data_IF_925458451439
#
_entry.id   IF_925458451439
#
_cell.length_a   1.000
_cell.length_b   1.000
_cell.length_c   1.000
_cell.angle_alpha   90.00
_cell.angle_beta   90.00
_cell.angle_gamma   90.00
#
_symmetry.space_group_name_H-M   'P 1'
#
loop_
_entity.id
_entity.type
_entity.pdbx_description
1 polymer ?
#
# COMPACT_ATOMS: atom_id res chain seq x y z
N UNK A 1 -6.71 2.76 -28.91
CA UNK A 1 -5.61 4.00 -28.53
C UNK A 1 -4.50 3.18 -27.69
N UNK A 2 -3.15 3.10 -28.53
CA UNK A 2 -2.24 2.28 -28.27
C UNK A 2 -1.25 2.85 -28.49
N UNK A 3 -0.43 4.09 -28.11
CA UNK A 3 0.66 4.37 -28.36
C UNK A 3 1.49 5.13 -27.17
N UNK A 4 1.77 4.42 -26.01
CA UNK A 4 3.02 4.69 -25.09
C UNK A 4 3.86 3.74 -24.43
N UNK A 5 4.75 3.44 -25.20
CA UNK A 5 5.87 2.50 -25.07
C UNK A 5 6.99 2.10 -26.16
N UNK A 6 7.33 3.86 -26.14
CA UNK A 6 9.05 3.91 -27.09
C UNK A 6 9.78 2.74 -25.78
N UNK A 7 10.88 2.58 -27.05
CA UNK A 7 12.14 2.00 -26.25
C UNK A 7 12.63 3.17 -25.13
N UNK A 8 12.79 2.89 -23.85
CA UNK A 8 13.20 4.32 -23.00
C UNK A 8 14.61 4.27 -22.84
N UNK A 9 15.13 3.90 -23.90
CA UNK A 9 16.81 4.34 -24.59
C UNK A 9 16.72 5.21 -25.31
N UNK A 10 15.63 5.86 -26.15
CA UNK A 10 15.61 7.22 -27.08
C UNK A 10 15.32 8.35 -26.11
N UNK A 11 14.35 8.06 -25.48
CA UNK A 11 13.82 9.42 -24.71
C UNK A 11 14.95 9.65 -23.81
N UNK A 12 15.97 8.54 -23.00
CA UNK A 12 17.43 9.50 -22.28
C UNK A 12 18.27 9.62 -23.02
N UNK A 13 18.13 9.88 -24.26
CA UNK A 13 19.20 10.07 -25.23
C UNK A 13 19.35 11.66 -25.68
N UNK A 14 17.88 12.45 -25.06
CA UNK A 14 17.44 13.71 -25.26
C UNK A 14 17.59 14.43 -23.87
N UNK A 15 17.93 13.95 -22.51
CA UNK A 15 17.99 14.58 -21.76
C UNK A 15 19.35 15.02 -21.01
N UNK A 16 20.83 14.61 -22.27
CA UNK A 16 21.60 15.24 -21.86
C UNK A 16 22.61 13.29 -21.13
N UNK A 17 23.82 14.09 -20.00
CA UNK A 17 24.27 12.95 -19.32
C UNK A 17 24.03 13.44 -18.30
N UNK A 18 23.91 12.15 -17.16
CA UNK A 18 24.28 12.06 -15.83
C UNK A 18 25.43 12.44 -14.98
N UNK A 19 25.28 13.33 -14.13
CA UNK A 19 26.06 14.38 -13.79
C UNK A 19 26.20 13.34 -11.69
N UNK A 20 25.30 13.12 -11.84
CA UNK A 20 24.87 12.65 -10.25
C UNK A 20 24.14 11.68 -10.03
N UNK A 21 23.94 10.58 -9.16
CA UNK A 21 23.17 9.51 -8.65
C UNK A 21 22.79 9.83 -7.30
N UNK A 22 21.26 9.58 -7.05
CA UNK A 22 20.84 9.69 -5.22
C UNK A 22 19.94 8.73 -4.86
N UNK A 23 19.94 8.18 -3.89
CA UNK A 23 18.50 7.16 -3.47
C UNK A 23 17.65 8.01 -2.98
N UNK A 24 17.55 9.15 -2.72
CA UNK A 24 16.43 10.01 -2.15
C UNK A 24 16.11 11.12 -3.27
N UNK A 25 15.13 11.31 -3.20
CA UNK A 25 14.75 12.37 -4.43
C UNK A 25 15.22 14.00 -3.94
N UNK A 26 14.72 14.06 -2.46
CA UNK A 26 15.38 15.10 -1.84
C UNK A 26 17.03 15.69 -2.29
N UNK A 27 17.42 14.52 -1.71
CA UNK A 27 19.02 14.68 -2.15
C UNK A 27 19.27 15.08 -3.42
N UNK A 28 18.57 14.55 -4.54
CA UNK A 28 18.60 15.02 -5.66
C UNK A 28 17.97 16.32 -6.18
N UNK A 29 17.09 16.66 -5.26
CA UNK A 29 16.65 18.52 -5.51
C UNK A 29 17.79 19.11 -4.67
N UNK A 30 18.31 19.08 -3.90
CA UNK A 30 19.35 19.65 -3.20
C UNK A 30 20.45 20.35 -4.47
N UNK A 31 20.85 18.95 -4.87
CA UNK A 31 21.77 18.89 -6.31
C UNK A 31 21.48 19.85 -7.24
N UNK A 32 20.10 19.61 -7.69
CA UNK A 32 19.84 20.93 -8.58
C UNK A 32 19.70 22.21 -8.08
N UNK A 33 19.36 22.19 -7.02
CA UNK A 33 19.38 23.73 -6.05
C UNK A 33 20.93 24.62 -6.42
N UNK A 34 21.57 23.12 -6.05
CA UNK A 34 23.01 23.70 -5.97
C UNK A 34 23.70 24.15 -7.53
N UNK A 35 23.40 23.60 -8.51
CA UNK A 35 23.48 23.55 -10.04
C UNK A 35 22.81 24.60 -10.52
N UNK A 36 21.75 25.04 -9.86
CA UNK A 36 21.24 26.24 -10.01
C UNK A 36 21.90 27.54 -9.52
N UNK A 37 22.27 27.60 -8.41
CA UNK A 37 22.65 28.61 -7.76
C UNK A 37 24.61 28.88 -8.31
N UNK A 38 25.15 27.53 -8.86
CA UNK A 38 26.24 27.89 -9.50
C UNK A 38 25.76 28.03 -11.22
N UNK A 39 24.52 29.07 -11.28
CA UNK A 39 24.17 29.55 -12.23
C UNK A 39 24.23 28.27 -13.90
N UNK A 40 24.18 27.00 -13.51
CA UNK A 40 23.52 25.97 -14.55
C UNK A 40 21.85 26.39 -14.99
N UNK A 41 21.33 26.66 -15.95
CA UNK A 41 20.09 26.94 -16.36
C UNK A 41 19.10 26.02 -16.06
N UNK A 42 18.31 26.15 -15.72
CA UNK A 42 17.18 25.48 -14.90
C UNK A 42 16.37 24.21 -15.92
N UNK A 43 16.35 24.65 -17.11
CA UNK A 43 15.85 24.01 -18.30
C UNK A 43 16.83 23.14 -18.50
N UNK A 44 18.40 23.31 -18.42
CA UNK A 44 18.69 21.88 -19.05
C UNK A 44 19.13 21.15 -18.00
N UNK A 45 18.12 20.70 -17.08
CA UNK A 45 18.56 19.93 -15.76
C UNK A 45 17.25 18.98 -15.64
N UNK A 46 17.54 17.59 -16.00
CA UNK A 46 16.51 16.67 -15.29
C UNK A 46 16.84 16.02 -14.49
N UNK A 47 15.73 15.87 -13.38
CA UNK A 47 15.57 14.18 -12.50
C UNK A 47 15.15 12.99 -13.28
N UNK A 48 15.76 11.95 -13.49
CA UNK A 48 15.36 10.97 -13.92
C UNK A 48 15.21 9.96 -12.59
N UNK A 49 14.04 9.02 -12.11
CA UNK A 49 13.97 8.07 -11.42
C UNK A 49 13.95 6.33 -12.22
N UNK A 50 15.15 5.60 -11.40
CA UNK A 50 15.05 4.74 -12.40
C UNK A 50 14.70 3.58 -11.05
N UNK A 51 14.36 2.78 -11.51
CA UNK A 51 14.14 1.58 -10.92
C UNK A 51 12.94 1.88 -10.42
N UNK A 52 11.99 2.02 -11.17
CA UNK A 52 10.12 2.66 -10.87
C UNK A 52 9.84 1.14 -10.48
N UNK A 53 9.24 1.51 -9.33
CA UNK A 53 8.63 -0.18 -8.20
C UNK A 53 6.74 0.33 -8.04
N UNK A 54 5.96 0.06 -8.49
CA UNK A 54 4.69 0.31 -8.71
C UNK A 54 3.90 -0.42 -7.17
N UNK A 55 3.79 -0.13 -5.87
CA UNK A 55 3.56 -0.42 -4.35
C UNK A 55 2.09 -0.33 -4.91
N UNK A 56 1.64 -1.12 -4.93
CA UNK A 56 -0.31 -1.56 -4.71
C UNK A 56 -0.33 -1.79 -3.24
N UNK A 57 -0.34 -0.71 -2.25
CA UNK A 57 -0.72 -0.94 -0.98
C UNK A 57 -2.39 -1.35 -0.67
N UNK A 58 -2.56 -2.46 -0.32
CA UNK A 58 -3.93 -2.48 0.14
C UNK A 58 -4.27 -2.05 1.53
N UNK A 59 -4.93 -1.00 1.67
CA UNK A 59 -5.37 -0.15 2.78
C UNK A 59 -6.27 -1.14 3.58
N UNK A 60 -7.18 -1.94 3.24
CA UNK A 60 -8.06 -2.75 3.92
C UNK A 60 -9.30 -3.38 2.75
N UNK A 61 -10.40 -3.35 4.00
CA UNK A 61 -10.85 -4.09 3.16
C UNK A 61 -12.20 -3.16 2.63
N UNK A 62 -12.62 -3.15 1.24
CA UNK A 62 -13.70 -1.96 0.83
C UNK A 62 -15.18 -2.47 1.29
N UNK A 63 -15.86 -1.67 2.17
CA UNK A 63 -16.90 -2.21 2.59
C UNK A 63 -17.84 -0.50 2.85
N UNK A 64 -19.17 -1.26 2.35
CA UNK A 64 -20.19 -0.41 3.33
C UNK A 64 -20.15 0.64 4.28
N UNK A 65 -19.81 0.42 5.24
CA UNK A 65 -19.38 0.76 6.60
C UNK A 65 -18.54 1.87 6.55
N UNK A 66 -17.01 1.94 5.63
CA UNK A 66 -16.08 2.60 5.21
C UNK A 66 -16.34 3.41 4.77
N UNK A 67 -17.10 3.13 3.36
CA UNK A 67 -18.04 4.16 2.77
C UNK A 67 -18.70 5.27 3.04
N UNK A 68 -19.75 4.66 3.89
CA UNK A 68 -20.67 5.39 5.01
C UNK A 68 -20.12 6.61 5.61
N UNK A 69 -18.64 6.07 6.54
CA UNK A 69 -18.31 6.72 7.23
C UNK A 69 -17.38 8.04 6.22
N UNK A 70 -16.72 7.90 4.80
CA UNK A 70 -15.98 8.70 4.62
C UNK A 70 -16.91 9.52 3.76
N UNK A 71 -18.11 8.99 3.76
CA UNK A 71 -19.23 10.20 3.14
C UNK A 71 -19.69 10.98 3.92
N UNK A 72 -19.80 10.44 4.81
CA UNK A 72 -20.66 11.07 6.21
C UNK A 72 -19.49 12.30 6.57
N UNK A 73 -18.27 12.33 6.65
CA UNK A 73 -17.13 13.28 6.94
C UNK A 73 -17.32 14.23 6.04
N UNK A 74 -16.98 13.67 4.32
CA UNK A 74 -17.30 14.61 3.94
C UNK A 74 -18.42 15.53 3.38
N UNK A 75 -19.24 15.02 3.44
CA UNK A 75 -20.56 15.50 4.08
C UNK A 75 -20.56 16.32 4.57
N UNK A 76 -20.01 16.46 6.17
CA UNK A 76 -20.25 17.36 6.81
C UNK A 76 -19.46 18.79 6.92
N UNK A 77 -18.00 18.74 5.79
CA UNK A 77 -17.46 19.66 5.05
C UNK A 77 -18.67 20.74 4.37
N UNK A 78 -19.23 19.87 3.47
CA UNK A 78 -20.04 20.15 2.63
C UNK A 78 -21.43 20.93 2.85
N UNK A 79 -21.89 20.22 4.35
CA UNK A 79 -22.60 20.67 5.50
C UNK A 79 -22.20 21.48 5.83
N UNK A 80 -21.29 21.50 6.23
CA UNK A 80 -20.70 22.99 7.01
C UNK A 80 -21.04 23.98 5.87
N UNK A 81 -20.29 23.80 5.25
CA UNK A 81 -20.20 25.14 4.06
C UNK A 81 -21.86 25.56 3.63
N UNK A 82 -23.00 24.45 3.78
CA UNK A 82 -23.80 25.61 3.58
C UNK A 82 -24.74 25.69 4.60
N UNK A 83 -24.18 25.10 5.65
CA UNK A 83 -25.15 25.72 7.40
C UNK A 83 -24.21 27.11 7.10
N UNK A 84 -23.09 27.60 7.22
CA UNK A 84 -22.15 29.02 7.22
C UNK A 84 -22.83 29.81 6.38
N UNK A 85 -22.97 29.11 4.66
CA UNK A 85 -23.98 30.20 3.78
C UNK A 85 -25.27 30.88 4.42
N UNK A 86 -26.07 29.61 4.60
CA UNK A 86 -27.59 29.68 5.53
C UNK A 86 -27.60 30.78 6.56
N UNK A 87 -27.08 30.44 7.66
CA UNK A 87 -26.69 31.60 8.28
C UNK A 87 -26.02 32.96 7.98
N UNK A 88 -25.18 32.89 7.00
CA UNK A 88 -25.03 34.43 6.56
C UNK A 88 -26.32 35.07 5.71
N UNK A 89 -27.17 34.09 5.29
CA UNK A 89 -28.18 34.61 4.47
C UNK A 89 -29.41 34.87 5.71
N UNK A 90 -29.26 34.58 6.67
CA UNK A 90 -30.54 34.60 7.62
C UNK A 90 -30.23 35.17 8.81
N UNK A 91 -30.47 36.21 9.13
CA UNK A 91 -29.83 36.82 10.88
C UNK A 91 -30.21 36.26 11.65
N UNK A 92 -31.07 35.76 11.67
CA UNK A 92 -32.44 35.13 12.79
C UNK A 92 -32.53 33.65 13.08
N UNK A 93 -31.51 33.03 12.24
CA UNK A 93 -31.41 31.57 12.06
C UNK A 93 -30.57 31.09 13.44
N UNK A 94 -32.12 29.86 14.28
CA UNK A 94 -31.83 29.58 15.33
C UNK A 94 -30.42 28.10 15.20
N UNK A 95 -30.11 27.95 16.34
CA UNK A 95 -28.75 27.25 16.43
C UNK A 95 -29.08 25.31 15.79
N UNK A 96 -30.65 24.88 16.03
CA UNK A 96 -31.00 24.09 15.33
C UNK A 96 -31.47 23.60 14.04
N UNK A 97 -31.69 24.97 13.28
CA UNK A 97 -31.42 25.09 12.27
C UNK A 97 -29.97 25.08 11.42
N UNK A 98 -29.55 25.39 11.90
CA UNK A 98 -27.73 25.08 11.37
C UNK A 98 -27.47 23.78 11.51
N UNK A 99 -27.96 23.22 12.70
CA UNK A 99 -27.42 21.75 12.74
C UNK A 99 -28.27 20.72 12.01
N UNK A 100 -29.40 21.07 11.79
CA UNK A 100 -30.37 20.29 10.65
C UNK A 100 -29.93 20.66 9.06
N UNK A 101 -29.16 21.85 8.49
CA UNK A 101 -28.52 21.67 7.34
C UNK A 101 -27.38 20.93 7.42
N UNK A 102 -26.69 20.77 8.65
CA UNK A 102 -25.65 20.33 8.73
C UNK A 102 -25.86 18.62 8.49
N UNK A 103 -26.51 17.93 9.30
CA UNK A 103 -26.86 17.02 9.10
C UNK A 103 -27.44 16.44 7.62
N UNK A 104 -28.43 17.13 6.85
CA UNK A 104 -28.88 16.90 5.68
C UNK A 104 -27.18 16.82 4.67
N UNK A 105 -26.52 17.93 4.87
CA UNK A 105 -25.25 17.52 4.22
C UNK A 105 -24.44 16.19 4.21
N UNK A 106 -24.37 16.00 5.79
CA UNK A 106 -23.82 14.58 5.88
C UNK A 106 -24.47 13.51 5.42
N UNK A 107 -26.15 13.49 5.48
CA UNK A 107 -26.98 12.62 5.19
C UNK A 107 -26.53 12.26 3.51
N UNK A 108 -26.51 13.48 2.86
CA UNK A 108 -26.28 13.41 1.68
C UNK A 108 -25.04 13.04 1.24
N UNK A 109 -24.38 13.55 1.85
CA UNK A 109 -22.52 13.00 1.55
C UNK A 109 -21.92 10.98 1.78
N UNK A 110 -23.04 10.58 3.03
CA UNK A 110 -22.90 9.75 3.68
C UNK A 110 -23.89 8.86 1.98
N UNK A 111 -24.90 9.27 1.82
CA UNK A 111 -25.97 8.13 0.47
C UNK A 111 -25.21 8.60 -0.93
N UNK A 112 -24.50 9.85 -1.04
CA UNK A 112 -23.56 10.10 -1.96
C UNK A 112 -22.90 9.10 -2.61
N UNK A 113 -21.88 9.01 -1.20
CA UNK A 113 -20.96 7.55 -1.66
C UNK A 113 -21.26 6.66 -1.30
N UNK A 114 -22.02 5.97 -0.87
CA UNK A 114 -22.66 4.85 -0.63
C UNK A 114 -23.07 4.02 -2.02
N UNK A 115 -23.39 5.22 -2.89
CA UNK A 115 -24.12 5.31 -4.06
C UNK A 115 -22.93 5.20 -4.88
N UNK A 116 -21.93 5.95 -5.05
CA UNK A 116 -20.92 5.64 -6.35
C UNK A 116 -19.94 4.46 -5.52
N UNK A 117 -19.94 3.78 -4.44
CA UNK A 117 -19.34 2.64 -3.80
C UNK A 117 -20.19 1.46 -4.31
N UNK A 118 -21.43 1.38 -4.36
CA UNK A 118 -21.96 0.08 -5.28
C UNK A 118 -21.83 0.15 -6.55
N UNK A 119 -21.59 1.32 -7.08
CA UNK A 119 -21.00 1.17 -8.68
C UNK A 119 -19.66 0.71 -9.19
N UNK A 120 -18.84 1.14 -8.03
CA UNK A 120 -16.86 0.98 -8.36
C UNK A 120 -16.87 -0.47 -7.41
N UNK A 121 -18.00 -0.81 -6.71
CA UNK A 121 -17.59 -2.47 -5.70
C UNK A 121 -17.77 -3.34 -6.88
N UNK A 122 -18.07 -3.75 -7.81
CA UNK A 122 -18.50 -4.58 -8.60
C UNK A 122 -17.09 -5.56 -9.28
N UNK A 123 -15.87 -5.06 -8.81
CA UNK A 123 -14.64 -5.10 -9.21
C UNK A 123 -13.49 -5.90 -8.17
N UNK A 124 -14.09 -5.71 -7.05
CA UNK A 124 -12.45 -5.25 -6.49
C UNK A 124 -13.23 -5.17 -5.21
N UNK A 125 -12.89 -6.20 -4.12
CA UNK A 125 -13.00 -6.26 -2.55
C UNK A 125 -12.02 -5.89 -1.45
N UNK A 126 -11.63 -4.60 -2.43
CA UNK A 126 -10.10 -4.45 -1.72
C UNK A 126 -10.14 -2.96 -1.48
N UNK A 127 -9.80 -2.13 -0.60
CA UNK A 127 -8.98 -0.79 -1.50
C UNK A 127 -7.66 -0.81 -1.15
N UNK A 128 -6.97 -0.25 -2.04
CA UNK A 128 -5.72 -0.01 -2.80
C UNK A 128 -5.51 1.55 -3.34
N UNK A 129 -4.32 1.61 -2.60
CA UNK A 129 -3.77 2.74 -3.23
C UNK A 129 -2.31 2.60 -3.95
N UNK A 130 -2.45 2.68 -5.08
CA UNK A 130 -1.28 2.65 -6.25
C UNK A 130 -0.02 3.70 -5.67
N UNK A 131 1.07 3.72 -5.24
CA UNK A 131 2.09 4.32 -5.11
C UNK A 131 3.69 4.23 -5.98
N UNK A 132 4.56 4.97 -6.53
CA UNK A 132 5.30 4.57 -7.47
C UNK A 132 6.20 5.19 -6.67
N UNK A 133 7.14 4.18 -6.39
CA UNK A 133 8.49 4.73 -5.65
C UNK A 133 9.63 4.39 -6.91
N UNK A 134 10.62 5.28 -6.97
CA UNK A 134 12.19 4.85 -7.46
C UNK A 134 12.96 4.31 -7.00
N UNK A 135 13.71 3.23 -7.06
CA UNK A 135 14.99 2.74 -6.56
C UNK A 135 16.27 4.17 -6.37
N UNK A 136 15.98 4.58 -7.14
CA UNK A 136 17.35 5.93 -7.20
C UNK A 136 16.97 7.19 -8.40
N UNK A 137 17.58 8.12 -8.13
CA UNK A 137 16.99 9.65 -8.79
C UNK A 137 18.92 9.92 -9.38
N UNK A 138 18.37 9.98 -10.52
CA UNK A 138 19.87 10.33 -11.19
C UNK A 138 19.24 11.93 -12.04
N UNK A 139 20.06 12.69 -12.00
CA UNK A 139 20.23 14.31 -12.15
C UNK A 139 21.18 14.16 -13.84
N UNK A 140 20.26 14.76 -14.78
CA UNK A 140 21.02 14.61 -15.78
C UNK A 140 20.77 15.98 -16.02
N UNK A 141 22.51 16.55 -16.96
CA UNK A 141 22.52 17.87 -17.31
C UNK A 141 22.43 17.79 -19.19
N UNK A 142 22.49 19.00 -19.67
CA UNK A 142 22.11 19.01 -20.93
C UNK A 142 23.89 19.07 -21.62
N UNK A 143 24.35 18.77 -22.57
CA UNK A 143 25.77 18.99 -23.16
C UNK A 143 26.38 20.09 -23.39
N UNK A 144 25.77 21.24 -23.25
CA UNK A 144 26.01 22.90 -23.08
C UNK A 144 26.44 23.08 -21.97
N UNK A 145 25.98 22.43 -21.00
CA UNK A 145 25.85 22.70 -19.10
C UNK A 145 27.14 22.43 -18.30
N UNK A 146 27.01 21.08 -18.96
CA UNK A 146 27.54 19.79 -18.58
C UNK A 146 29.03 20.26 -17.89
N UNK A 147 30.01 20.72 -18.36
CA UNK A 147 31.28 21.00 -17.86
C UNK A 147 31.61 21.98 -16.55
N UNK A 148 30.25 22.50 -16.49
CA UNK A 148 30.08 23.99 -15.43
C UNK A 148 29.51 23.26 -14.06
N UNK A 149 27.86 21.95 -14.45
CA UNK A 149 27.56 21.08 -13.68
C UNK A 149 28.78 20.31 -13.28
N UNK A 150 29.81 19.65 -13.78
CA UNK A 150 30.66 18.80 -12.88
C UNK A 150 31.58 19.44 -12.12
N UNK A 151 31.45 20.58 -12.19
CA UNK A 151 32.63 21.58 -11.78
C UNK A 151 32.03 21.84 -10.15
N UNK A 152 30.85 22.28 -10.23
CA UNK A 152 29.75 22.78 -9.17
C UNK A 152 29.63 21.41 -8.20
N UNK A 153 29.20 20.43 -8.80
CA UNK A 153 28.91 19.08 -7.34
C UNK A 153 30.37 18.35 -7.60
N UNK A 154 31.06 18.69 -7.90
CA UNK A 154 32.29 17.94 -7.82
C UNK A 154 32.54 16.10 -8.79
N UNK A 155 33.88 15.81 -8.70
CA UNK A 155 33.99 14.45 -9.44
C UNK A 155 33.18 13.49 -8.20
N UNK A 156 32.37 13.82 -7.38
CA UNK A 156 32.27 13.05 -6.35
C UNK A 156 30.66 12.56 -6.25
N UNK A 157 29.97 13.39 -7.18
CA UNK A 157 28.41 12.73 -7.85
C UNK A 157 28.54 11.31 -8.41
N UNK A 158 29.75 11.00 -9.36
CA UNK A 158 29.87 10.02 -10.02
C UNK A 158 30.19 8.25 -8.85
N UNK A 159 29.74 8.14 -7.74
CA UNK A 159 29.30 7.14 -7.25
C UNK A 159 28.32 6.02 -8.10
N UNK A 160 28.95 5.59 -8.99
CA UNK A 160 28.70 4.65 -10.02
C UNK A 160 27.69 3.64 -8.90
N UNK A 161 26.49 3.68 -8.42
CA UNK A 161 25.65 2.60 -8.28
C UNK A 161 25.75 1.32 -9.57
N UNK A 162 27.02 0.87 -9.84
CA UNK A 162 27.20 0.07 -10.17
C UNK A 162 26.00 -1.57 -10.38
N UNK A 163 25.43 -1.67 -11.11
CA UNK A 163 23.63 -2.43 -10.48
C UNK A 163 24.94 -3.61 -11.24
N UNK A 164 25.28 -4.50 -9.90
CA UNK A 164 25.41 -5.91 -9.53
C UNK A 164 25.18 -6.43 -10.61
N UNK A 165 24.66 -6.35 -11.96
CA UNK A 165 24.57 -7.75 -12.44
C UNK A 165 25.01 -8.75 -12.15
N UNK A 166 23.61 -9.91 -11.95
CA UNK A 166 24.12 -11.77 -11.54
C UNK A 166 24.91 -11.66 -12.46
N UNK A 167 26.25 -12.39 -12.62
CA UNK A 167 27.25 -12.90 -13.83
C UNK A 167 26.29 -13.50 -14.70
N UNK A 168 25.88 -13.51 -15.77
CA UNK A 168 25.19 -14.09 -16.49
C UNK A 168 26.03 -14.99 -16.71
N UNK A 169 25.39 -16.18 -16.78
CA UNK A 169 26.07 -17.81 -16.77
C UNK A 169 26.86 -17.83 -18.25
N UNK A 170 27.97 -18.17 -18.30
CA UNK A 170 28.69 -18.35 -19.88
C UNK A 170 28.16 -18.40 -20.99
N UNK A 171 27.85 -17.15 -22.15
CA UNK A 171 27.53 -17.53 -23.08
C UNK A 171 27.28 -18.44 -23.94
N UNK A 172 27.46 -19.73 -23.68
CA UNK A 172 27.90 -20.89 -24.47
C UNK A 172 26.74 -21.54 -24.48
N UNK A 173 26.08 -22.25 -25.95
CA UNK A 173 24.91 -22.57 -25.78
C UNK A 173 25.15 -24.36 -24.73
N UNK A 174 23.93 -24.28 -24.35
CA UNK A 174 23.86 -25.25 -22.97
C UNK A 174 24.15 -26.61 -24.05
N UNK A 175 25.38 -27.08 -23.65
CA UNK A 175 25.78 -28.54 -23.73
C UNK A 175 25.17 -29.63 -23.04
N UNK A 176 23.87 -30.42 -23.93
CA UNK A 176 23.21 -31.19 -23.46
C UNK A 176 24.08 -32.44 -23.08
N UNK A 177 24.25 -33.32 -21.96
CA UNK A 177 24.22 -34.48 -21.52
C UNK A 177 25.65 -34.28 -20.48
N UNK A 178 25.73 -32.87 -20.07
CA UNK A 178 27.32 -33.43 -19.30
C UNK A 178 26.83 -32.62 -18.24
N UNK A 179 27.10 -33.47 -16.91
CA UNK A 179 27.19 -33.18 -15.44
C UNK A 179 28.07 -32.01 -15.39
N UNK A 180 27.71 -31.39 -14.42
CA UNK A 180 28.57 -30.17 -13.99
C UNK A 180 28.84 -31.64 -12.54
N UNK A 181 30.39 -31.83 -12.84
CA UNK A 181 31.17 -32.65 -11.70
C UNK A 181 32.09 -31.82 -10.59
N UNK A 182 31.65 -30.96 -10.01
CA UNK A 182 32.56 -29.84 -9.07
C UNK A 182 33.61 -30.93 -8.58
N UNK A 183 34.92 -30.65 -8.69
CA UNK A 183 35.96 -31.47 -8.10
C UNK A 183 35.92 -30.94 -6.53
N UNK A 184 35.34 -31.68 -6.14
CA UNK A 184 35.86 -31.95 -4.40
C UNK A 184 34.59 -32.08 -3.59
N UNK A 185 33.26 -32.02 -4.52
CA UNK A 185 31.99 -32.62 -3.70
C UNK A 185 32.00 -34.58 -3.58
N UNK A 186 32.12 -35.07 -2.06
CA UNK A 186 31.42 -35.83 -2.05
C UNK A 186 30.21 -36.50 -2.49
N UNK A 187 29.95 -37.46 -3.16
CA UNK A 187 28.60 -38.49 -3.67
C UNK A 187 27.69 -38.57 -2.32
N UNK A 188 26.63 -38.15 -2.69
CA UNK A 188 25.96 -38.45 -1.19
C UNK A 188 25.52 -39.97 -1.44
N UNK A 189 25.71 -40.66 -0.23
CA UNK A 189 25.36 -42.02 -0.40
C UNK A 189 23.66 -42.35 -0.62
N UNK A 190 22.95 -42.77 -1.58
CA UNK A 190 21.59 -43.19 -1.73
C UNK A 190 21.19 -44.47 -1.22
N UNK A 191 20.46 -44.20 0.03
CA UNK A 191 19.74 -45.60 0.17
C UNK A 191 19.02 -46.08 -0.27
N UNK A 192 19.22 -47.68 -0.69
CA UNK A 192 18.13 -48.06 -1.19
C UNK A 192 16.42 -47.78 -0.94
N UNK A 193 15.72 -47.53 -2.10
CA UNK A 193 14.60 -47.30 -2.11
C UNK A 193 13.70 -48.56 -2.10
N UNK A 194 12.60 -48.68 -1.19
CA UNK A 194 11.69 -49.79 -1.32
C UNK A 194 10.50 -50.07 -2.54
N UNK A 195 10.39 -50.78 -2.66
CA UNK A 195 9.25 -50.76 -4.10
C UNK A 195 8.54 -50.64 -3.71
N UNK A 196 7.59 -49.70 -4.44
CA UNK A 196 6.22 -49.21 -4.44
C UNK A 196 5.19 -50.00 -5.26
N UNK A 197 3.96 -50.28 -5.24
CA UNK A 197 3.07 -51.18 -5.65
C UNK A 197 2.75 -50.25 -6.86
N UNK A 198 2.58 -50.72 -8.46
CA UNK A 198 1.99 -49.56 -9.16
C UNK A 198 0.10 -49.15 -9.00
N UNK A 199 0.12 -48.10 -8.71
CA UNK A 199 -1.66 -47.36 -8.87
C UNK A 199 -1.82 -47.47 -10.65
N UNK A 200 -3.93 -48.12 -10.11
CA UNK A 200 -4.21 -47.92 -11.77
C UNK A 200 -3.91 -47.04 -12.40
N UNK A 201 -3.60 -46.89 -13.30
CA UNK A 201 -3.75 -45.63 -14.76
C UNK A 201 -5.21 -45.33 -14.81
N UNK A 202 -5.83 -44.43 -14.41
CA UNK A 202 -6.93 -43.98 -15.07
C UNK A 202 -6.74 -42.96 -16.14
N UNK A 203 -6.53 -43.56 -17.46
CA UNK A 203 -6.17 -43.15 -18.52
C UNK A 203 -7.09 -41.80 -19.02
N UNK A 204 -8.05 -41.34 -18.66
CA UNK A 204 -8.60 -39.76 -19.19
C UNK A 204 -8.51 -38.49 -18.90
N UNK A 205 -8.56 -37.80 -19.78
CA UNK A 205 -7.96 -36.12 -19.06
C UNK A 205 -9.34 -35.53 -19.15
N UNK A 206 -9.51 -34.65 -18.34
CA UNK A 206 -10.31 -33.82 -17.23
C UNK A 206 -10.97 -33.04 -18.43
N UNK A 207 -12.46 -32.95 -19.41
CA UNK A 207 -13.21 -32.29 -19.59
C UNK A 207 -13.44 -30.69 -19.03
N UNK A 208 -13.23 -30.04 -19.84
CA UNK A 208 -13.61 -28.53 -19.41
C UNK A 208 -14.76 -28.26 -19.01
N UNK A 209 -15.39 -27.65 -17.67
CA UNK A 209 -16.74 -27.42 -17.34
C UNK A 209 -17.10 -28.48 -16.02
N UNK A 210 -16.74 -29.57 -15.49
CA UNK A 210 -17.10 -30.14 -14.22
C UNK A 210 -16.59 -29.72 -13.53
N UNK A 211 -17.40 -29.52 -12.27
CA UNK A 211 -16.66 -28.99 -10.57
C UNK A 211 -16.24 -30.18 -9.83
N UNK A 212 -15.17 -30.68 -9.66
CA UNK A 212 -14.24 -31.60 -9.15
C UNK A 212 -15.18 -31.27 -8.07
N UNK A 213 -16.17 -32.49 -6.95
CA UNK A 213 -16.69 -32.39 -5.87
C UNK A 213 -15.67 -32.84 -4.85
N UNK A 214 -15.13 -32.16 -3.68
CA UNK A 214 -14.09 -32.92 -2.87
C UNK A 214 -14.37 -34.61 -2.42
N UNK A 215 -13.80 -35.31 -1.95
CA UNK A 215 -14.24 -36.42 -2.00
C UNK A 215 -15.37 -36.26 -0.38
N UNK A 216 -16.25 -37.53 -0.80
CA UNK A 216 -16.89 -37.48 0.15
C UNK A 216 -16.34 -38.25 1.42
N UNK A 217 -15.53 -37.67 2.22
CA UNK A 217 -15.27 -38.44 3.80
C UNK A 217 -16.19 -39.83 3.93
N UNK A 218 -15.96 -41.04 3.71
CA UNK A 218 -17.43 -41.96 4.34
C UNK A 218 -16.72 -42.41 5.37
N UNK A 219 -17.96 -42.62 6.21
CA UNK A 219 -17.79 -43.15 7.71
C UNK A 219 -17.28 -43.91 8.51
N UNK A 220 -17.09 -43.41 9.42
CA UNK A 220 -16.17 -44.61 10.86
C UNK A 220 -14.85 -44.06 11.16
N UNK A 221 -14.58 -43.20 12.40
CA UNK A 221 -13.79 -44.03 13.49
C UNK A 221 -14.01 -42.46 14.33
N UNK A 222 -14.56 -42.52 15.67
CA UNK A 222 -13.92 -42.19 16.67
C UNK A 222 -13.63 -40.75 17.09
N UNK A 223 -14.57 -39.92 18.01
CA UNK A 223 -14.25 -39.10 18.51
C UNK A 223 -13.93 -39.12 19.98
N UNK A 224 -13.18 -38.08 20.75
CA UNK A 224 -13.39 -38.33 22.00
C UNK A 224 -13.79 -37.14 23.00
N UNK A 225 -15.01 -36.75 23.12
CA UNK A 225 -15.93 -36.43 24.06
C UNK A 225 -15.02 -34.90 24.43
N UNK A 226 -16.13 -33.70 24.71
CA UNK A 226 -15.94 -32.94 25.36
C UNK A 226 -16.40 -33.13 26.74
N UNK A 227 -16.23 -32.19 27.71
CA UNK A 227 -17.07 -31.87 29.25
C UNK A 227 -18.01 -30.62 28.42
N UNK A 228 -19.26 -31.15 29.04
CA UNK A 228 -20.81 -30.43 29.47
C UNK A 228 -20.69 -29.46 30.29
N UNK A 229 -20.93 -27.93 30.52
CA UNK A 229 -21.22 -27.57 31.10
C UNK A 229 -22.79 -26.57 30.88
N UNK A 230 -23.39 -26.47 31.83
CA UNK A 230 -25.38 -26.04 31.91
C UNK A 230 -25.61 -24.90 31.70
N UNK A 231 -26.65 -24.67 30.70
CA UNK A 231 -27.29 -23.41 30.70
C UNK A 231 -28.45 -23.05 32.33
N UNK A 232 -28.48 -21.86 32.44
CA UNK A 232 -29.18 -21.28 33.20
C UNK A 232 -30.52 -20.85 32.24
N UNK A 233 -31.51 -20.96 32.97
CA UNK A 233 -33.15 -20.37 31.39
C UNK A 233 -33.07 -19.21 32.45
N UNK A 234 -34.51 -18.78 32.00
CA UNK A 234 -34.71 -17.35 32.63
C UNK A 234 -35.78 -17.70 33.74
N UNK A 235 -35.65 -16.55 34.65
CA UNK A 235 -37.25 -16.45 35.29
C UNK A 235 -37.82 -14.86 35.52
N UNK A 236 -37.99 -14.16 35.25
CA UNK A 236 -38.99 -12.93 35.40
C UNK A 236 -38.88 -12.67 36.93
N UNK A 237 -38.71 -11.61 37.71
CA UNK A 237 -39.70 -10.81 38.76
C UNK A 237 -38.86 -9.91 39.57
N UNK A 238 -39.06 -8.33 40.30
CA UNK A 238 -39.73 -7.83 41.29
C UNK A 238 -38.56 -6.55 40.85
N UNK A 239 -39.12 -5.44 40.72
CA UNK A 239 -38.99 -4.17 42.02
C UNK A 239 -39.44 -4.52 42.88
N UNK A 240 -39.11 -3.54 44.09
CA UNK A 240 -38.90 -1.76 43.92
C UNK A 240 -37.58 -1.35 44.98
N UNK A 241 -37.02 0.03 44.67
CA UNK A 241 -36.64 0.82 45.67
C UNK A 241 -35.77 0.58 46.74
N UNK A 242 -34.75 1.85 47.31
CA UNK A 242 -33.94 2.04 47.77
C UNK A 242 -34.06 2.22 49.35
N UNK A 243 -32.71 2.45 49.75
CA UNK A 243 -32.34 3.92 49.81
C UNK A 243 -31.31 4.34 50.53
N UNK A 244 -30.52 5.63 50.39
CA UNK A 244 -29.53 6.53 51.40
C UNK A 244 -27.62 5.96 51.50
N UNK A 245 -26.84 6.98 50.96
CA UNK A 245 -26.58 7.89 52.01
C UNK A 245 -25.13 7.75 51.84
N UNK A 246 -23.91 8.10 51.58
CA UNK A 246 -22.75 9.10 51.53
C UNK A 246 -21.54 9.15 51.21
N UNK A 247 -21.69 10.59 50.54
CA UNK A 247 -21.03 11.52 50.41
C UNK A 247 -19.56 11.58 50.19
N UNK A 248 -19.28 12.80 49.81
CA UNK A 248 -17.92 13.61 49.99
C UNK A 248 -16.44 13.07 49.12
N UNK A 249 -16.20 14.49 47.94
CA UNK A 249 -14.83 13.80 47.71
C UNK A 249 -14.44 14.50 46.57
N UNK A 250 -15.12 15.37 46.13
CA UNK A 250 -14.06 16.45 44.71
C UNK A 250 -13.21 17.78 45.52
N UNK A 251 -12.32 18.09 45.65
CA UNK A 251 -11.69 18.56 44.13
C UNK A 251 -10.36 18.70 44.19
N UNK A 252 -10.00 18.58 42.85
CA UNK A 252 -9.12 19.62 42.07
C UNK A 252 -7.62 19.80 42.01
N UNK A 253 -7.19 20.45 40.24
CA UNK A 253 -6.38 21.02 40.09
C UNK A 253 -4.72 20.71 40.01
N UNK A 254 -3.64 21.21 39.51
CA UNK A 254 -3.16 21.20 37.99
C UNK A 254 -2.22 21.26 37.79
N UNK A 255 -1.55 22.15 36.46
CA UNK A 255 -0.27 20.91 35.64
C UNK A 255 0.85 21.48 35.98
N UNK A 256 1.98 20.78 35.43
CA UNK A 256 3.57 21.52 35.13
C UNK A 256 4.18 21.34 33.85
N UNK A 257 4.13 22.49 33.81
CA UNK A 257 5.31 22.45 32.47
C UNK A 257 6.86 22.48 32.53
N UNK A 258 7.48 22.25 31.61
CA UNK A 258 9.13 21.74 31.46
C UNK A 258 10.44 22.31 31.67
N UNK A 259 11.45 21.89 31.50
CA UNK A 259 12.27 22.59 31.58
C UNK A 259 13.46 21.93 30.83
N UNK A 260 14.41 22.92 29.77
CA UNK A 260 15.73 22.60 29.12
C UNK A 260 16.31 22.49 30.23
N UNK A 261 17.64 22.05 30.12
CA UNK A 261 19.29 22.54 30.73
C UNK A 261 20.48 22.07 28.97
N UNK A 262 20.73 22.09 28.19
CA UNK A 262 21.98 23.25 28.00
C UNK A 262 23.26 22.16 27.92
#
# INVERSE_FOLDING_TARGET
>A
MSMFGGPAGTATDDLGQAVASFPKYENAQKAVSALIAGEVPARDITIVGTGLRSMERITGRLGYATAARSGALNGLMLGLLFAFIFVLGTPNAQISAFVGVLLVGMALGMLLSLGTYSLLRRRRDFASVTQVAADHYDVFVAASSLAKARGILGTSGAIRTEVVRPPAPDAAPPQYGERVTTPGAAAPAVPPRPPVPPRPADDEPPRYGERIAPPATAPGAEAPSAPREPAPQHSSDVEPEPPASAESGEPNAEPGTPREVR
#
